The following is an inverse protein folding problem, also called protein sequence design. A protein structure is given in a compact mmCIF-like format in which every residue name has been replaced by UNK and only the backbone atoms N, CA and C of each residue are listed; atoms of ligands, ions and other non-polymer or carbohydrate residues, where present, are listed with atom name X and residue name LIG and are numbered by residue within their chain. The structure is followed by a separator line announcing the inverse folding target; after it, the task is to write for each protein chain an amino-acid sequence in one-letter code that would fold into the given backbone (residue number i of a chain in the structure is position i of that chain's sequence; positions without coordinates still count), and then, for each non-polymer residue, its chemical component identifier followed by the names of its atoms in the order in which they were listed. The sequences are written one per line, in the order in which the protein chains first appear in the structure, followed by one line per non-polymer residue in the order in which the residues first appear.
data_IF_683796441412
#
_entry.id   IF_683796441412
#
_cell.length_a   1.000
_cell.length_b   1.000
_cell.length_c   1.000
_cell.angle_alpha   90.00
_cell.angle_beta   90.00
_cell.angle_gamma   90.00
#
_symmetry.space_group_name_H-M   'P 1'
#
loop_
_entity.id
_entity.type
_entity.pdbx_description
1 polymer ?
#
# COMPACT_ATOMS: atom_id res chain seq x y z
N UNK A 1 13.92 21.20 4.11
CA UNK A 1 13.37 19.96 2.70
C UNK A 1 13.54 18.50 2.53
N UNK A 2 13.40 18.09 3.86
CA UNK A 2 14.06 16.52 3.53
C UNK A 2 12.73 16.01 4.48
N UNK A 3 11.54 15.79 4.33
CA UNK A 3 10.67 15.05 4.81
C UNK A 3 10.25 14.11 3.79
N UNK A 4 10.17 14.66 3.07
CA UNK A 4 9.84 13.40 1.66
C UNK A 4 10.25 12.22 1.43
N UNK A 5 11.83 11.86 1.87
CA UNK A 5 11.90 10.83 2.01
C UNK A 5 11.87 9.93 2.98
N UNK A 6 11.33 10.51 4.34
CA UNK A 6 10.64 9.16 5.47
C UNK A 6 9.68 9.20 5.00
N UNK A 7 8.99 10.12 4.95
CA UNK A 7 7.32 9.60 4.29
C UNK A 7 7.03 8.43 3.12
N UNK A 8 8.10 8.43 1.61
CA UNK A 8 8.17 7.49 1.04
C UNK A 8 8.71 6.36 1.47
N UNK A 9 9.56 6.02 2.55
CA UNK A 9 10.26 5.27 3.08
C UNK A 9 9.23 4.36 3.89
N UNK A 10 8.14 4.99 4.81
CA UNK A 10 7.02 4.58 5.77
C UNK A 10 6.49 3.89 4.75
N UNK A 11 5.66 4.60 3.55
CA UNK A 11 4.83 3.96 2.23
C UNK A 11 5.23 2.63 2.13
N UNK A 12 6.72 2.81 1.80
CA UNK A 12 7.48 1.59 1.23
C UNK A 12 7.21 0.63 2.59
N UNK A 13 7.74 0.75 3.57
CA UNK A 13 7.32 -0.40 4.57
C UNK A 13 6.14 -1.01 4.74
N UNK A 14 4.95 -0.26 5.12
CA UNK A 14 3.75 -0.81 4.89
C UNK A 14 3.23 -1.29 3.74
N UNK A 15 3.71 -1.00 2.91
CA UNK A 15 3.16 -2.05 1.42
C UNK A 15 3.91 -3.08 1.41
N UNK A 16 5.29 -3.32 1.53
CA UNK A 16 5.92 -3.97 1.69
C UNK A 16 5.67 -5.39 2.46
N UNK A 17 4.98 -5.04 3.76
CA UNK A 17 4.92 -6.03 4.65
C UNK A 17 2.90 -6.40 4.26
N UNK A 18 2.13 -5.05 3.68
CA UNK A 18 0.94 -5.70 3.31
C UNK A 18 0.98 -6.66 1.85
N UNK A 19 1.88 -6.51 1.64
CA UNK A 19 2.53 -7.60 -0.08
C UNK A 19 2.58 -8.92 0.29
N UNK A 20 3.69 -9.11 1.51
CA UNK A 20 4.13 -10.34 1.26
C UNK A 20 2.03 -11.05 2.64
N UNK A 21 2.35 -10.33 2.99
CA UNK A 21 0.97 -10.55 3.89
C UNK A 21 -0.40 -10.63 2.67
N UNK A 22 -0.67 -10.21 1.67
CA UNK A 22 -1.47 -10.86 0.76
C UNK A 22 -1.11 -11.57 0.02
N UNK A 23 0.46 -12.33 -0.61
CA UNK A 23 0.95 -13.37 -0.85
C UNK A 23 0.92 -14.34 0.19
N UNK A 24 0.85 -14.50 1.30
CA UNK A 24 0.77 -15.84 2.30
C UNK A 24 -0.98 -15.73 2.63
N UNK A 25 -1.99 -15.37 1.83
CA UNK A 25 -3.42 -15.36 1.93
C UNK A 25 -3.78 -16.43 0.99
N UNK A 26 -2.89 -16.81 -0.12
CA UNK A 26 -3.15 -17.51 -0.86
C UNK A 26 -4.45 -17.88 -2.00
N UNK A 27 -5.01 -16.47 -2.14
CA UNK A 27 -5.80 -16.36 -3.18
C UNK A 27 -5.54 -15.64 -4.49
N UNK A 28 -6.16 -15.80 -5.49
CA UNK A 28 -5.57 -15.29 -6.90
C UNK A 28 -5.75 -14.03 -6.93
N UNK A 29 -6.54 -13.62 -6.24
CA UNK A 29 -6.88 -11.92 -6.06
C UNK A 29 -5.70 -11.38 -5.01
N UNK A 30 -5.45 -12.11 -4.03
CA UNK A 30 -4.53 -11.16 -3.19
C UNK A 30 -2.72 -11.54 -3.51
N UNK A 31 -2.51 -12.46 -4.43
CA UNK A 31 -1.36 -12.60 -5.41
C UNK A 31 -1.32 -11.08 -6.40
N UNK A 32 -2.56 -10.88 -7.15
CA UNK A 32 -2.62 -9.97 -8.29
C UNK A 32 -1.70 -8.27 -7.28
N UNK A 33 -2.83 -8.83 -5.87
CA UNK A 33 -2.61 -7.36 -5.02
C UNK A 33 -0.80 -7.20 -4.36
N UNK A 34 -0.86 -8.18 -4.29
CA UNK A 34 0.63 -8.34 -3.79
C UNK A 34 1.87 -7.93 -5.08
N UNK A 35 1.20 -8.23 -6.09
CA UNK A 35 2.67 -8.11 -7.51
C UNK A 35 2.22 -6.26 -7.76
N UNK A 36 0.85 -5.86 -7.58
CA UNK A 36 0.77 -4.68 -7.67
C UNK A 36 1.44 -3.66 -6.89
N UNK A 37 1.29 -4.40 -5.27
CA UNK A 37 2.02 -3.83 -3.93
C UNK A 37 3.63 -3.73 -4.14
N UNK A 38 3.96 -4.67 -5.08
CA UNK A 38 5.18 -4.83 -4.64
C UNK A 38 5.81 -3.66 -6.08
N UNK A 39 5.29 -3.96 -7.24
CA UNK A 39 5.74 -2.71 -8.22
C UNK A 39 5.54 -1.29 -7.93
N UNK A 40 4.37 -1.04 -7.44
CA UNK A 40 3.93 0.10 -6.59
C UNK A 40 5.25 0.75 -5.58
N UNK A 41 5.77 -0.55 -4.66
CA UNK A 41 6.78 0.06 -3.99
C UNK A 41 8.50 0.24 -5.08
N UNK A 42 8.89 -0.60 -5.54
CA UNK A 42 9.89 -0.06 -6.56
C UNK A 42 9.49 1.53 -7.57
N UNK A 43 7.92 1.70 -7.90
CA UNK A 43 7.99 2.32 -8.43
C UNK A 43 8.08 3.96 -8.32
N UNK A 44 7.88 3.80 -6.51
CA UNK A 44 7.64 4.98 -5.58
C UNK A 44 8.95 5.31 -5.76
N UNK A 45 10.33 5.20 -6.20
CA UNK A 45 11.56 5.65 -5.94
C UNK A 45 12.13 5.73 -6.95
N UNK A 46 11.23 6.17 -8.09
CA UNK A 46 11.52 6.12 -9.49
C UNK A 46 11.45 7.64 -9.96
N UNK A 47 11.24 8.05 -10.88
CA UNK A 47 10.80 9.07 -12.17
C UNK A 47 8.77 8.99 -11.79
N UNK A 48 8.66 7.74 -11.99
CA UNK A 48 6.97 7.05 -11.57
C UNK A 48 6.46 7.54 -10.43
N UNK A 49 6.92 8.12 -9.23
CA UNK A 49 6.48 8.42 -7.86
C UNK A 49 5.21 8.57 -7.95
N UNK A 50 4.83 9.60 -8.90
CA UNK A 50 3.14 9.71 -8.32
C UNK A 50 2.32 8.80 -8.78
N UNK A 51 2.65 8.72 -9.98
CA UNK A 51 2.45 6.69 -10.22
C UNK A 51 1.58 5.83 -9.37
N UNK A 52 3.32 5.52 -8.83
CA UNK A 52 3.23 4.73 -7.91
C UNK A 52 2.51 5.38 -6.77
N UNK A 53 1.98 6.25 -5.70
CA UNK A 53 1.68 6.70 -4.77
C UNK A 53 0.25 6.72 -5.26
N UNK A 54 -0.56 6.41 -6.36
CA UNK A 54 -1.94 6.43 -7.00
C UNK A 54 -2.02 5.03 -6.90
N UNK A 55 -1.23 3.94 -7.05
CA UNK A 55 -1.50 2.46 -7.84
C UNK A 55 -1.40 2.29 -5.96
N UNK A 56 -0.56 2.54 -5.08
CA UNK A 56 -0.46 1.79 -3.63
C UNK A 56 -1.64 2.54 -3.34
N UNK A 57 -2.38 3.52 -3.11
CA UNK A 57 -3.45 3.68 -2.69
C UNK A 57 -4.69 3.26 -3.52
N UNK A 58 -5.00 2.16 -4.09
CA UNK A 58 -5.64 1.81 -4.99
C UNK A 58 -5.83 0.29 -4.58
N UNK A 59 -4.19 -0.42 -4.29
CA UNK A 59 -4.11 -1.60 -3.72
C UNK A 59 -4.38 -1.74 -2.29
N UNK A 60 -4.08 -0.53 -1.54
CA UNK A 60 -4.76 -0.77 0.11
C UNK A 60 -6.37 -0.19 0.26
N UNK A 61 -6.68 -0.43 -0.82
CA UNK A 61 -8.50 0.31 -0.80
C UNK A 61 -9.17 -1.21 -1.57
N UNK A 62 -8.30 -1.99 -1.92
CA UNK A 62 -8.88 -2.82 -2.69
C UNK A 62 -8.49 -4.33 -1.75
N UNK A 63 -7.29 -4.00 -1.27
CA UNK A 63 -7.07 -4.78 -0.19
C UNK A 63 -7.76 -4.86 1.27
N UNK A 64 -8.60 -3.76 1.16
CA UNK A 64 -9.26 -3.48 2.67
C UNK A 64 -10.64 -3.91 2.15
N UNK A 65 -11.05 -3.74 1.22
CA UNK A 65 -12.22 -4.78 0.70
C UNK A 65 -12.40 -6.08 0.89
N UNK A 66 -11.41 -6.36 0.31
CA UNK A 66 -11.24 -7.94 0.19
C UNK A 66 -11.04 -8.09 1.78
N UNK A 67 -10.52 -7.81 2.99
CA UNK A 67 -10.21 -8.23 4.10
C UNK A 67 -11.81 -8.16 5.29
N UNK A 68 -12.85 -6.56 4.38
CA UNK A 68 -14.36 -6.84 5.08
C UNK A 68 -14.86 -7.94 4.59
N UNK A 69 -14.97 -8.12 3.13
CA UNK A 69 -15.74 -8.86 2.70
C UNK A 69 -15.37 -10.59 3.13
N UNK A 70 -14.42 -10.56 3.63
CA UNK A 70 -13.23 -11.92 4.23
C UNK A 70 -13.94 -12.28 5.63
N UNK A 71 -14.60 -11.19 5.95
CA UNK A 71 -14.61 -11.10 7.42
C UNK A 71 -13.38 -11.15 8.49
N UNK A 72 -12.41 -10.68 7.94
CA UNK A 72 -11.15 -10.88 8.77
C UNK A 72 -10.98 -9.88 9.99
N UNK A 73 -10.18 -10.60 10.96
CA UNK A 73 -10.75 -9.32 12.29
C UNK A 73 -9.76 -8.12 12.44
N UNK A 74 -10.08 -6.92 13.12
CA UNK A 74 -10.39 -5.91 12.96
C UNK A 74 -8.67 -5.33 12.73
N UNK A 75 -7.88 -5.98 13.90
CA UNK A 75 -6.49 -5.55 13.80
C UNK A 75 -5.71 -5.91 12.28
N UNK A 76 -6.40 -7.10 11.51
CA UNK A 76 -6.47 -7.19 9.79
C UNK A 76 -6.33 -6.00 8.78
N UNK A 77 -6.96 -5.10 9.48
CA UNK A 77 -7.40 -3.81 8.44
C UNK A 77 -7.18 -2.48 9.06
N UNK A 78 -6.15 -2.50 10.12
CA UNK A 78 -4.73 -1.76 10.22
C UNK A 78 -4.42 -1.52 9.49
N UNK A 79 -3.56 -2.17 8.71
CA UNK A 79 -2.73 -2.66 7.88
C UNK A 79 -2.90 -1.61 6.57
N UNK A 80 -3.62 -1.89 5.79
CA UNK A 80 -4.63 -1.15 4.62
C UNK A 80 -4.51 -0.05 4.80
N UNK A 81 -5.41 0.36 6.35
CA UNK A 81 -5.80 1.83 7.06
C UNK A 81 -4.62 2.75 6.83
N UNK A 82 -3.67 2.10 7.50
CA UNK A 82 -2.42 2.91 7.79
C UNK A 82 -1.43 2.59 6.62
N UNK A 83 -1.62 2.10 5.57
CA UNK A 83 -0.88 2.09 4.30
C UNK A 83 -1.79 3.46 3.55
N UNK A 84 -2.90 3.08 3.50
CA UNK A 84 -3.85 4.06 2.29
C UNK A 84 -3.84 5.47 3.25
N UNK A 85 -3.74 5.68 4.73
CA UNK A 85 -3.42 7.10 5.13
C UNK A 85 -1.80 7.68 5.07
N UNK A 86 -1.28 6.90 5.13
CA UNK A 86 0.05 7.63 5.06
C UNK A 86 0.57 7.92 3.00
N UNK A 87 -0.51 6.86 2.52
CA UNK A 87 -0.24 7.34 0.98
C UNK A 87 -1.24 8.80 0.97
N UNK A 88 -2.35 9.14 1.64
CA UNK A 88 -2.88 10.03 1.32
C UNK A 88 -2.57 11.50 1.81
N UNK A 89 -1.69 11.43 2.83
CA UNK A 89 -0.84 12.54 3.83
C UNK A 89 0.40 12.61 2.58
N UNK A 90 1.41 11.64 2.46
CA UNK A 90 2.66 11.86 1.19
C UNK A 90 1.57 12.55 -0.01
N UNK A 91 0.35 12.46 -0.78
CA UNK A 91 -0.05 13.35 -1.81
C UNK A 91 -0.54 15.02 -1.28
N UNK A 92 -0.74 14.88 0.22
CA UNK A 92 -1.18 16.05 0.27
C UNK A 92 -0.21 16.58 0.73
N UNK A 93 0.95 16.29 1.16
CA UNK A 93 1.95 17.25 1.44
C UNK A 93 3.12 17.13 0.46
N UNK A 94 3.05 16.85 -1.11
CA UNK A 94 3.78 16.29 -2.30
C UNK A 94 2.90 18.02 -3.15
N UNK A 95 1.64 18.55 -2.78
CA UNK A 95 1.52 19.52 -3.54
C UNK A 95 1.77 20.85 -3.26
#
# INVERSE_FOLDING_TARGET
MSELPFFSLLVAALFSLMAVRAFLSGSALDYLLSGAQCLGVVLLFSAYHDIARWLLLATAIAYLLSQVLTGARLVSRLLPVAGGAMVLLSLLLSR
#
